data_IF_967173367829
#
_entry.id   IF_967173367829
#
_cell.length_a   1.000
_cell.length_b   1.000
_cell.length_c   1.000
_cell.angle_alpha   90.00
_cell.angle_beta   90.00
_cell.angle_gamma   90.00
#
_symmetry.space_group_name_H-M   'P 1'
#
loop_
_entity.id
_entity.type
_entity.pdbx_description
1 polymer ?
#
# COMPACT_ATOMS: atom_id res chain seq x y z
N UNK A 1 -15.77 -51.29 13.90
CA UNK A 1 -15.10 -51.21 12.38
C UNK A 1 -16.00 -50.30 11.73
N UNK A 2 -16.21 -48.53 11.68
CA UNK A 2 -16.22 -48.22 10.73
C UNK A 2 -16.14 -46.70 11.19
N UNK A 3 -15.21 -46.14 11.23
CA UNK A 3 -14.46 -44.71 10.08
C UNK A 3 -14.78 -43.46 10.80
N UNK A 4 -13.99 -42.66 11.10
CA UNK A 4 -14.31 -41.42 11.43
C UNK A 4 -13.27 -40.67 9.89
N UNK A 5 -13.93 -39.91 9.62
CA UNK A 5 -13.11 -39.14 8.23
C UNK A 5 -14.03 -37.52 9.00
N UNK A 6 -13.17 -36.73 9.65
CA UNK A 6 -13.62 -35.28 9.74
C UNK A 6 -12.61 -34.78 9.95
N UNK A 7 -12.34 -33.58 9.15
CA UNK A 7 -11.22 -32.55 9.04
C UNK A 7 -9.85 -32.30 8.03
N UNK A 8 -10.09 -32.51 6.79
CA UNK A 8 -8.62 -32.00 6.31
C UNK A 8 -9.32 -31.60 4.82
N UNK A 9 -10.57 -31.01 4.32
CA UNK A 9 -10.37 -29.93 3.42
C UNK A 9 -10.15 -28.44 3.09
N UNK A 10 -10.45 -28.11 4.47
CA UNK A 10 -10.52 -26.13 4.50
C UNK A 10 -9.31 -25.63 4.60
N UNK A 11 -8.31 -26.07 4.93
CA UNK A 11 -7.10 -25.32 5.29
C UNK A 11 -5.99 -24.58 4.22
N UNK A 12 -6.83 -25.46 2.75
CA UNK A 12 -5.76 -25.25 1.99
C UNK A 12 -5.75 -23.83 0.84
N UNK A 13 -7.27 -22.84 1.45
CA UNK A 13 -7.14 -21.69 0.44
C UNK A 13 -6.77 -20.52 1.43
N UNK A 14 -6.76 -20.59 2.83
CA UNK A 14 -6.26 -19.78 3.32
C UNK A 14 -4.63 -19.43 3.46
N UNK A 15 -4.30 -20.61 3.44
CA UNK A 15 -2.31 -20.58 3.82
C UNK A 15 -1.85 -19.99 2.43
N UNK A 16 -2.70 -19.92 0.55
CA UNK A 16 -2.48 -19.72 -0.46
C UNK A 16 -2.20 -17.79 0.01
N UNK A 17 -3.31 -17.55 0.33
CA UNK A 17 -3.67 -15.99 0.35
C UNK A 17 -2.91 -15.39 1.35
N UNK A 18 -2.19 -15.78 2.30
CA UNK A 18 -1.17 -15.86 3.26
C UNK A 18 0.00 -15.54 2.74
N UNK A 19 0.52 -16.23 2.23
CA UNK A 19 1.83 -16.29 1.36
C UNK A 19 1.68 -15.49 0.29
N UNK A 20 0.67 -15.30 -0.39
CA UNK A 20 0.34 -14.32 -1.68
C UNK A 20 0.67 -12.54 -1.01
N UNK A 21 0.05 -12.67 0.30
CA UNK A 21 -0.27 -11.47 0.43
C UNK A 21 1.75 -10.87 1.25
N UNK A 22 2.27 -11.56 1.98
CA UNK A 22 3.49 -11.55 2.33
C UNK A 22 4.64 -11.36 1.19
N UNK A 23 4.34 -12.15 0.18
CA UNK A 23 5.48 -12.02 -0.78
C UNK A 23 4.74 -10.48 -1.71
N UNK A 24 3.80 -9.64 -2.11
CA UNK A 24 3.81 -8.28 -2.23
C UNK A 24 3.86 -7.21 -0.95
N UNK A 25 3.71 -7.49 -0.44
CA UNK A 25 4.53 -7.04 0.69
C UNK A 25 6.12 -6.55 1.32
N UNK A 26 6.41 -7.86 0.59
CA UNK A 26 7.85 -7.79 0.81
C UNK A 26 8.66 -7.24 -0.65
N UNK A 27 7.97 -7.40 -2.07
CA UNK A 27 7.85 -6.69 -2.98
C UNK A 27 7.91 -4.92 -3.05
N UNK A 28 6.90 -4.66 -2.24
CA UNK A 28 6.53 -3.30 -1.76
C UNK A 28 7.81 -2.49 -1.10
N UNK A 29 7.86 -3.49 -0.20
CA UNK A 29 9.00 -2.81 0.64
C UNK A 29 10.32 -2.39 -0.08
N UNK A 30 10.63 -3.80 -0.79
CA UNK A 30 12.04 -3.70 -2.00
C UNK A 30 11.89 -2.24 -2.40
N UNK A 31 10.82 -2.37 -3.53
CA UNK A 31 10.50 -1.17 -4.07
C UNK A 31 10.92 0.28 -3.54
N UNK A 32 10.09 0.35 -2.20
CA UNK A 32 10.33 1.52 -1.25
C UNK A 32 11.53 2.07 -0.57
N UNK A 33 12.32 0.96 -0.54
CA UNK A 33 13.57 1.18 -0.15
C UNK A 33 14.63 1.31 -1.58
N UNK A 34 14.27 0.99 -2.39
CA UNK A 34 15.17 1.29 -4.07
C UNK A 34 14.84 2.38 -4.29
N UNK A 35 13.37 2.89 -4.20
CA UNK A 35 12.71 4.47 -4.17
C UNK A 35 13.19 5.36 -3.86
N UNK A 36 13.78 5.13 -2.41
CA UNK A 36 14.24 5.88 -1.09
C UNK A 36 15.42 6.05 -1.21
N UNK A 37 16.23 4.90 -1.90
CA UNK A 37 17.94 5.09 -2.29
C UNK A 37 18.11 6.27 -2.89
N UNK A 38 17.35 5.92 -3.88
CA UNK A 38 17.91 6.61 -5.58
C UNK A 38 17.42 8.14 -5.26
N UNK A 39 16.29 8.66 -4.14
CA UNK A 39 15.80 9.55 -3.68
C UNK A 39 16.90 10.15 -2.56
N UNK A 40 17.86 9.48 -2.05
CA UNK A 40 18.43 9.75 -1.08
C UNK A 40 19.68 10.59 -1.90
N UNK A 41 20.35 9.88 -2.83
CA UNK A 41 20.81 10.02 -3.65
C UNK A 41 21.03 11.44 -4.48
N UNK A 42 19.78 11.83 -4.84
CA UNK A 42 19.58 12.66 -5.59
C UNK A 42 19.18 13.84 -4.45
N UNK A 43 18.94 14.02 -2.90
CA UNK A 43 18.62 14.84 -2.19
C UNK A 43 20.37 15.19 -1.95
N UNK A 44 21.75 14.55 -1.70
CA UNK A 44 22.62 14.80 -1.59
C UNK A 44 23.19 15.33 -3.01
N UNK A 45 22.95 15.19 -4.31
CA UNK A 45 23.16 16.13 -5.26
C UNK A 45 22.86 17.52 -5.17
N UNK A 46 21.69 17.96 -4.82
CA UNK A 46 21.15 18.68 -4.81
C UNK A 46 20.28 19.55 -3.38
N UNK A 47 20.80 19.28 -2.14
CA UNK A 47 20.51 20.08 -1.23
C UNK A 47 22.09 19.53 -0.26
N UNK A 48 22.84 18.65 -0.94
CA UNK A 48 24.52 17.99 -0.03
C UNK A 48 23.95 16.92 0.69
N UNK A 49 25.30 16.22 1.17
CA UNK A 49 26.12 15.35 1.66
C UNK A 49 25.13 15.71 3.34
N UNK A 50 25.36 16.69 3.54
CA UNK A 50 25.13 17.08 5.31
C UNK A 50 23.40 16.89 5.71
N UNK A 51 22.84 17.69 4.79
CA UNK A 51 21.20 17.33 4.42
C UNK A 51 20.36 15.82 4.57
N UNK A 52 21.19 15.07 4.07
CA UNK A 52 21.06 13.42 4.13
C UNK A 52 21.40 12.76 5.05
N UNK A 53 22.31 13.30 5.77
CA UNK A 53 23.01 12.41 7.14
C UNK A 53 22.15 13.18 8.06
N UNK A 54 21.82 14.17 8.29
CA UNK A 54 20.79 14.86 9.02
C UNK A 54 19.27 13.87 9.08
N UNK A 55 18.94 13.80 7.91
CA UNK A 55 17.79 12.94 7.35
C UNK A 55 18.04 11.49 7.95
N UNK A 56 18.70 10.70 7.82
CA UNK A 56 18.96 9.62 8.38
C UNK A 56 19.35 9.32 9.53
N UNK A 57 19.89 10.40 10.34
CA UNK A 57 20.11 10.56 11.74
C UNK A 57 18.69 10.32 12.25
N UNK A 58 18.08 11.52 11.92
CA UNK A 58 16.47 11.83 12.25
C UNK A 58 15.65 10.55 12.22
N UNK A 59 15.64 10.05 11.00
CA UNK A 59 14.91 8.56 10.78
C UNK A 59 15.02 7.87 11.70
N UNK A 60 16.51 7.12 12.05
CA UNK A 60 17.16 6.30 13.09
C UNK A 60 16.67 6.66 14.35
N UNK A 61 16.70 8.08 15.08
CA UNK A 61 16.41 8.45 16.20
C UNK A 61 14.93 8.18 16.02
N UNK A 62 13.92 8.40 15.45
CA UNK A 62 12.21 8.30 15.62
C UNK A 62 12.13 6.73 15.61
N UNK A 63 12.77 5.92 15.32
CA UNK A 63 12.77 4.79 15.16
C UNK A 63 12.96 3.81 16.31
N UNK A 64 13.84 4.50 17.19
CA UNK A 64 15.22 4.03 18.05
C UNK A 64 14.57 5.12 19.57
N UNK A 65 14.65 5.85 19.54
CA UNK A 65 14.15 7.05 20.85
C UNK A 65 13.48 8.48 20.10
N UNK A 66 11.72 8.00 20.20
CA UNK A 66 11.33 9.12 19.74
C UNK A 66 11.80 10.64 20.31
N UNK A 67 11.72 10.58 22.03
CA UNK A 67 11.61 11.63 22.36
C UNK A 67 13.34 12.57 22.27
N UNK A 68 14.70 11.64 21.88
CA UNK A 68 15.55 11.89 21.05
C UNK A 68 15.64 12.89 19.97
N UNK A 69 14.63 12.42 18.86
CA UNK A 69 14.26 12.88 18.11
C UNK A 69 13.83 14.65 17.95
N UNK A 70 13.04 13.77 19.00
CA UNK A 70 11.98 15.58 19.09
C UNK A 70 12.91 16.62 19.74
N UNK A 71 13.87 16.42 20.80
CA UNK A 71 15.05 17.35 21.62
C UNK A 71 15.94 18.07 20.74
N UNK A 72 16.25 16.77 19.54
CA UNK A 72 16.96 17.37 18.86
C UNK A 72 16.50 18.50 17.79
N UNK A 73 15.06 18.28 17.08
CA UNK A 73 14.69 18.82 16.08
C UNK A 73 13.54 20.26 16.56
N UNK A 74 14.06 20.55 18.13
CA UNK A 74 13.74 22.00 19.02
C UNK A 74 14.75 22.60 18.75
N UNK A 75 15.94 22.31 18.55
CA UNK A 75 17.63 23.50 17.90
C UNK A 75 17.16 23.31 16.72
N UNK A 76 16.66 23.13 15.44
CA UNK A 76 17.13 23.19 14.38
C UNK A 76 16.29 24.58 13.98
N UNK A 77 17.34 24.77 13.19
CA UNK A 77 17.20 26.19 12.23
C UNK A 77 16.22 25.90 11.58
N UNK A 78 15.13 27.69 10.79
CA UNK A 78 13.75 27.84 10.53
C UNK A 78 14.51 26.62 8.75
N UNK A 79 15.64 27.75 8.62
CA UNK A 79 15.81 26.94 7.15
C UNK A 79 16.15 25.86 6.85
N UNK A 80 16.96 24.54 7.98
CA UNK A 80 17.38 23.16 8.29
C UNK A 80 15.87 22.59 8.34
N UNK A 81 15.26 22.87 9.21
CA UNK A 81 13.60 22.41 9.24
C UNK A 81 12.89 22.24 8.34
N UNK A 82 12.73 23.67 7.88
CA UNK A 82 12.42 23.53 6.35
C UNK A 82 12.82 22.37 5.08
N UNK A 83 14.07 22.60 4.65
CA UNK A 83 14.73 21.32 4.10
C UNK A 83 14.53 19.94 5.10
N UNK A 84 14.46 19.62 5.69
CA UNK A 84 14.04 18.49 6.53
C UNK A 84 12.51 17.76 6.08
N UNK A 85 11.45 19.19 6.72
CA UNK A 85 10.05 18.68 6.39
C UNK A 85 10.37 18.53 4.92
N UNK A 86 10.66 19.28 4.02
CA UNK A 86 9.90 18.55 2.92
C UNK A 86 11.01 17.67 2.34
N UNK A 87 11.92 17.01 2.68
CA UNK A 87 12.69 15.57 2.40
C UNK A 87 12.00 14.59 2.90
N UNK A 88 11.44 14.72 4.11
CA UNK A 88 10.52 13.97 4.63
C UNK A 88 8.86 13.39 4.07
N UNK A 89 8.24 15.17 3.05
CA UNK A 89 7.12 14.68 2.73
C UNK A 89 7.58 14.22 1.32
N UNK A 90 8.31 14.24 0.55
CA UNK A 90 8.86 13.45 -0.56
C UNK A 90 8.53 12.02 -0.16
N UNK A 91 9.71 11.57 0.54
CA UNK A 91 10.02 10.19 0.88
C UNK A 91 8.67 9.87 1.39
N UNK A 92 7.65 10.53 2.66
CA UNK A 92 5.99 10.32 2.29
C UNK A 92 5.55 10.15 1.15
N UNK A 93 5.44 10.51 0.20
CA UNK A 93 4.58 10.96 -1.14
C UNK A 93 5.16 9.65 -1.76
N UNK A 94 6.54 9.01 -1.75
CA UNK A 94 6.94 8.24 -2.59
C UNK A 94 6.52 6.86 -1.96
N UNK A 95 6.46 6.80 -0.68
CA UNK A 95 5.95 5.75 -0.27
C UNK A 95 4.34 5.51 -0.58
N UNK A 96 3.41 6.62 -0.42
CA UNK A 96 1.91 6.70 -0.44
C UNK A 96 2.12 6.15 -2.15
N UNK A 97 2.39 6.48 -3.46
CA UNK A 97 2.81 6.86 -4.60
C UNK A 97 2.95 4.71 -4.85
N UNK A 98 4.24 4.29 -4.28
CA UNK A 98 4.14 3.08 -4.31
C UNK A 98 3.53 1.72 -3.73
N UNK A 99 2.68 1.96 -2.91
CA UNK A 99 1.41 1.50 -2.61
C UNK A 99 0.58 1.71 -3.36
N UNK A 100 0.48 2.77 -3.87
CA UNK A 100 -1.25 3.17 -4.27
C UNK A 100 -0.80 2.25 -6.16
N UNK A 101 0.72 2.42 -6.34
CA UNK A 101 0.46 1.37 -7.97
C UNK A 101 0.38 -0.01 -7.47
N UNK A 102 1.08 -0.19 -6.42
CA UNK A 102 1.13 -2.29 -5.87
C UNK A 102 -0.98 -2.36 -6.11
N UNK A 103 -1.20 -1.44 -5.21
CA UNK A 103 -3.07 -1.49 -4.47
C UNK A 103 -3.50 -1.32 -6.29
N UNK A 104 -3.10 -0.58 -6.83
CA UNK A 104 -3.90 -0.48 -8.10
C UNK A 104 -3.79 -1.92 -9.21
N UNK A 105 -2.49 -2.31 -9.02
CA UNK A 105 -1.86 -3.31 -9.40
C UNK A 105 -3.06 -5.13 -9.43
N UNK A 106 -3.08 -4.82 -7.70
CA UNK A 106 -3.89 -5.67 -7.33
C UNK A 106 -5.28 -5.85 -7.63
N UNK A 107 -6.11 -4.72 -7.60
CA UNK A 107 -7.04 -4.31 -8.29
C UNK A 107 -7.59 -4.64 -9.94
N UNK A 108 -6.56 -4.87 -10.47
CA UNK A 108 -6.87 -4.65 -12.30
C UNK A 108 -6.60 -6.75 -12.09
N UNK A 109 -5.80 -7.49 -11.02
CA UNK A 109 -5.06 -8.73 -11.65
C UNK A 109 -6.76 -9.48 -10.98
N UNK A 110 -7.01 -8.94 -9.94
CA UNK A 110 -9.06 -9.06 -9.43
C UNK A 110 -9.41 -9.41 -10.28
N UNK A 111 -9.69 -8.37 -10.86
CA UNK A 111 -10.62 -7.60 -11.98
C UNK A 111 -10.16 -8.74 -13.18
N UNK A 112 -9.48 -9.08 -13.66
CA UNK A 112 -9.01 -9.74 -14.35
C UNK A 112 -9.59 -11.30 -14.54
N UNK A 113 -9.38 -12.17 -12.63
CA UNK A 113 -10.34 -13.01 -12.03
C UNK A 113 -11.45 -13.23 -12.40
N UNK A 114 -11.93 -12.35 -11.56
CA UNK A 114 -13.65 -12.32 -11.12
C UNK A 114 -14.70 -11.18 -11.78
N UNK A 115 -13.88 -10.22 -12.92
CA UNK A 115 -14.28 -9.27 -13.46
C UNK A 115 -14.86 -8.20 -12.85
N UNK A 116 -14.95 -6.51 -13.33
CA UNK A 116 -15.16 -5.99 -12.74
C UNK A 116 -16.43 -5.41 -11.84
N UNK A 117 -16.77 -4.48 -10.74
CA UNK A 117 -17.75 -4.85 -9.45
C UNK A 117 -18.80 -5.05 -10.30
N UNK A 118 -19.30 -4.40 -11.38
CA UNK A 118 -20.65 -4.00 -12.50
C UNK A 118 -20.79 -5.34 -12.90
N UNK A 119 -19.82 -6.08 -13.32
CA UNK A 119 -20.33 -7.63 -13.75
C UNK A 119 -20.72 -8.68 -12.28
N UNK A 120 -19.92 -8.46 -11.45
CA UNK A 120 -20.08 -9.36 -10.34
C UNK A 120 -21.73 -8.96 -9.94
N UNK A 121 -22.02 -7.70 -9.47
CA UNK A 121 -23.05 -7.20 -9.18
C UNK A 121 -24.48 -7.94 -10.17
N UNK A 122 -24.09 -7.81 -11.48
CA UNK A 122 -24.69 -8.10 -12.73
C UNK A 122 -24.91 -9.85 -12.50
N UNK A 123 -23.68 -10.98 -12.23
CA UNK A 123 -23.97 -12.24 -11.98
C UNK A 123 -24.33 -12.29 -10.73
N UNK A 124 -24.47 -11.74 -9.59
CA UNK A 124 -25.07 -11.94 -8.40
C UNK A 124 -26.82 -11.62 -8.52
N UNK A 125 -27.52 -10.63 -8.90
CA UNK A 125 -28.27 -10.42 -9.38
C UNK A 125 -29.15 -11.23 -10.54
N UNK A 126 -28.38 -12.25 -11.38
CA UNK A 126 -28.77 -13.16 -12.21
C UNK A 126 -29.10 -14.46 -11.53
N UNK A 127 -28.36 -14.57 -10.42
CA UNK A 127 -28.30 -15.72 -9.74
C UNK A 127 -29.33 -15.84 -8.44
N UNK A 128 -29.64 -14.91 -8.20
CA UNK A 128 -30.58 -14.46 -6.98
C UNK A 128 -32.05 -14.42 -8.13
N UNK A 129 -32.00 -14.24 -9.43
CA UNK A 129 -33.57 -14.74 -9.96
C UNK A 129 -34.07 -13.34 -10.31
N UNK A 130 -33.01 -11.78 -9.76
CA UNK A 130 -33.47 -10.58 -9.88
C UNK A 130 -34.20 -10.51 -11.82
N UNK A 131 -35.38 -9.61 -12.00
CA UNK A 131 -35.76 -9.34 -13.39
C UNK A 131 -34.62 -8.36 -13.98
N UNK A 132 -34.22 -9.00 -15.00
CA UNK A 132 -33.62 -8.03 -15.83
C UNK A 132 -34.17 -6.83 -16.20
N UNK A 133 -35.38 -6.59 -16.43
CA UNK A 133 -36.02 -5.31 -16.38
C UNK A 133 -35.62 -4.33 -15.00
N UNK A 134 -36.05 -4.88 -13.46
CA UNK A 134 -35.44 -3.89 -12.63
C UNK A 134 -33.86 -3.72 -12.52
N UNK A 135 -33.30 -4.64 -13.06
CA UNK A 135 -31.96 -4.17 -13.61
C UNK A 135 -31.67 -3.22 -14.51
N UNK A 136 -32.17 -3.19 -15.23
CA UNK A 136 -32.22 -1.95 -16.37
C UNK A 136 -33.09 -0.60 -16.00
N UNK A 137 -33.90 -0.64 -15.32
CA UNK A 137 -34.44 0.52 -15.12
C UNK A 137 -33.20 0.95 -14.24
N UNK A 138 -33.00 0.60 -12.75
CA UNK A 138 -32.14 0.98 -12.00
C UNK A 138 -30.69 1.19 -12.73
N UNK A 139 -30.00 0.85 -13.54
CA UNK A 139 -28.59 1.14 -14.37
C UNK A 139 -29.17 2.61 -15.26
N UNK A 140 -30.24 2.65 -15.82
CA UNK A 140 -30.52 4.18 -16.35
C UNK A 140 -30.57 5.18 -14.97
N UNK A 141 -31.18 4.86 -14.12
CA UNK A 141 -31.75 6.20 -13.44
C UNK A 141 -30.39 6.33 -12.13
N UNK A 142 -29.17 5.79 -12.33
CA UNK A 142 -28.79 5.66 -11.11
C UNK A 142 -27.23 6.43 -12.00
N UNK A 143 -27.01 7.99 -11.51
CA UNK A 143 -26.00 8.41 -11.79
C UNK A 143 -24.88 8.41 -10.83
N UNK A 144 -23.68 8.24 -11.47
CA UNK A 144 -22.70 8.28 -11.00
C UNK A 144 -21.58 9.86 -11.38
#
# INVERSE_FOLDING_TARGET
MSQGVSGSIFSGHEQVDDEASDRLDSGLRRQIRELGSLLGQTLARREGDDLLALVEEVRHEVRSNPAQAAARLAFVDLPTATRLARAFSIYFDLANIAEQVERSRDVLAQRRSTGGPLQRVAAAAREQGVDAEIVRHLSRTMSV
#
